data_IF_082726264980
#
_entry.id   IF_082726264980
#
_cell.length_a   1.000
_cell.length_b   1.000
_cell.length_c   1.000
_cell.angle_alpha   90.00
_cell.angle_beta   90.00
_cell.angle_gamma   90.00
#
_symmetry.space_group_name_H-M   'P 1'
#
loop_
_entity.id
_entity.type
_entity.pdbx_description
1 polymer ?
#
# COMPACT_ATOMS: atom_id res chain seq x y z
N UNK A 1 -6.28 -4.76 2.74
CA UNK A 1 -4.32 -4.47 2.62
C UNK A 1 -4.74 -3.09 1.58
N UNK A 2 -3.77 -1.99 1.92
CA UNK A 2 -3.82 -0.99 0.99
C UNK A 2 -2.48 -1.26 -0.16
N UNK A 3 -2.56 -0.59 -1.17
CA UNK A 3 -1.51 -0.81 -2.01
C UNK A 3 -1.31 0.52 -2.16
N UNK A 4 -0.39 1.07 -1.59
CA UNK A 4 0.02 2.56 -2.37
C UNK A 4 0.94 2.58 -3.71
N UNK A 5 0.58 3.30 -4.14
CA UNK A 5 1.44 3.83 -5.67
C UNK A 5 2.41 5.22 -5.47
N UNK A 6 3.94 4.15 -5.03
CA UNK A 6 4.90 5.71 -5.51
C UNK A 6 5.60 6.00 -6.39
N UNK A 7 5.34 7.15 -6.86
CA UNK A 7 6.18 8.03 -8.30
C UNK A 7 7.69 7.30 -8.09
N UNK A 8 8.44 7.06 -8.97
CA UNK A 8 9.76 6.22 -8.53
C UNK A 8 10.23 6.97 -10.61
N UNK A 9 9.62 7.64 -10.81
CA UNK A 9 10.68 8.24 -12.14
C UNK A 9 10.58 9.98 -11.99
N UNK A 10 11.20 10.42 -12.85
CA UNK A 10 11.20 11.81 -13.78
C UNK A 10 10.45 12.11 -14.75
N UNK A 11 9.87 12.94 -14.68
CA UNK A 11 8.92 13.00 -16.05
C UNK A 11 8.86 15.05 -16.09
N UNK A 12 9.68 15.49 -17.44
CA UNK A 12 9.86 17.00 -17.59
C UNK A 12 8.30 17.63 -17.79
N UNK A 13 7.37 17.02 -17.95
CA UNK A 13 5.74 17.32 -18.38
C UNK A 13 5.27 17.35 -17.27
N UNK A 14 5.26 16.73 -16.04
CA UNK A 14 4.86 16.69 -14.53
C UNK A 14 4.98 17.49 -13.75
N UNK A 15 4.53 18.15 -13.17
CA UNK A 15 5.37 19.04 -12.01
C UNK A 15 4.93 18.79 -10.77
N UNK A 16 6.01 18.20 -10.14
CA UNK A 16 5.82 17.82 -8.68
C UNK A 16 5.53 18.96 -7.82
N UNK A 17 4.38 19.03 -6.63
CA UNK A 17 3.92 19.54 -6.29
C UNK A 17 5.26 20.56 -5.03
N UNK A 18 6.13 19.60 -4.65
CA UNK A 18 7.23 20.49 -4.09
C UNK A 18 8.49 20.55 -5.21
N UNK A 19 8.34 20.27 -6.32
CA UNK A 19 9.60 20.66 -7.18
C UNK A 19 10.78 19.73 -7.62
N UNK A 20 10.45 18.57 -6.61
CA UNK A 20 11.76 17.22 -6.92
C UNK A 20 10.77 16.23 -6.28
N UNK A 21 11.17 15.44 -7.33
CA UNK A 21 10.46 13.89 -7.00
C UNK A 21 11.56 13.26 -5.86
N UNK A 22 10.61 13.13 -4.63
CA UNK A 22 11.10 12.42 -3.05
C UNK A 22 10.12 11.12 -3.10
N UNK A 23 10.38 10.10 -3.31
CA UNK A 23 9.21 9.21 -2.98
C UNK A 23 9.13 8.76 -1.69
N UNK A 24 10.01 9.47 -0.82
CA UNK A 24 9.79 9.00 0.30
C UNK A 24 8.79 9.50 1.63
N UNK A 25 9.53 11.08 1.15
CA UNK A 25 8.31 12.28 1.48
C UNK A 25 7.17 12.15 0.68
N UNK A 26 6.77 10.77 -0.47
CA UNK A 26 5.30 11.21 -0.95
C UNK A 26 4.65 10.25 0.20
N UNK A 27 5.41 8.77 0.72
CA UNK A 27 5.05 8.11 1.42
C UNK A 27 4.71 8.57 2.62
N UNK A 28 5.32 9.50 3.09
CA UNK A 28 4.92 9.97 4.74
C UNK A 28 3.83 11.33 4.75
N UNK A 29 3.85 11.66 3.64
CA UNK A 29 2.68 12.60 3.39
C UNK A 29 1.26 11.41 3.34
N UNK A 30 1.18 10.88 2.57
CA UNK A 30 0.08 9.85 2.38
C UNK A 30 -0.05 9.33 3.95
N UNK A 31 0.62 8.71 4.36
CA UNK A 31 1.03 7.91 5.80
C UNK A 31 0.04 8.99 6.74
N UNK A 32 0.11 10.33 7.04
CA UNK A 32 0.25 11.23 7.58
C UNK A 32 -1.24 11.21 7.31
N UNK A 33 -1.73 11.76 6.20
CA UNK A 33 -2.97 11.83 6.08
C UNK A 33 -3.89 10.89 6.34
N UNK A 34 -3.34 9.49 5.91
CA UNK A 34 -4.48 8.50 6.48
C UNK A 34 -4.21 8.22 8.12
N UNK A 35 -3.42 8.80 8.97
CA UNK A 35 -3.39 8.37 10.56
C UNK A 35 -4.50 9.67 10.47
N UNK A 36 -4.71 11.01 9.90
CA UNK A 36 -5.22 11.90 10.48
C UNK A 36 -7.33 11.91 10.14
N UNK A 37 -7.09 10.83 9.33
CA UNK A 37 -8.49 10.62 8.68
C UNK A 37 -8.99 9.39 9.65
N UNK A 38 -8.29 8.26 9.87
CA UNK A 38 -8.18 7.41 11.38
C UNK A 38 -8.45 7.93 12.42
N UNK A 39 -7.99 9.12 13.16
CA UNK A 39 -8.11 9.66 14.17
C UNK A 39 -9.24 10.13 14.44
N UNK A 40 -9.70 11.01 13.24
CA UNK A 40 -10.80 11.82 13.18
C UNK A 40 -12.11 10.78 13.55
N UNK A 41 -11.90 9.36 12.95
CA UNK A 41 -12.93 8.44 12.76
C UNK A 41 -13.06 7.80 14.48
N UNK A 42 -11.85 7.68 14.75
CA UNK A 42 -11.44 7.11 16.15
C UNK A 42 -11.85 8.15 17.10
N UNK A 43 -12.27 10.12 16.98
CA UNK A 43 -12.62 10.58 18.04
C UNK A 43 -14.33 10.43 18.08
N UNK A 44 -14.73 10.48 16.72
CA UNK A 44 -16.03 10.36 16.63
C UNK A 44 -16.63 8.86 17.40
N UNK A 45 -16.01 8.38 17.10
CA UNK A 45 -16.29 6.92 18.18
C UNK A 45 -15.69 7.07 19.47
N UNK A 46 -15.25 7.50 19.68
CA UNK A 46 -15.04 7.88 21.78
C UNK A 46 -16.31 9.17 22.25
N UNK A 47 -16.59 9.79 21.27
CA UNK A 47 -17.59 10.69 21.91
C UNK A 47 -18.91 9.79 22.21
N UNK A 48 -19.18 9.18 21.12
CA UNK A 48 -20.43 8.18 20.95
C UNK A 48 -20.16 7.00 22.26
N UNK A 49 -19.50 6.43 22.54
CA UNK A 49 -19.18 5.32 22.71
C UNK A 49 -19.05 5.28 24.72
N UNK A 50 -18.40 6.96 24.25
CA UNK A 50 -18.18 7.16 26.23
C UNK A 50 -19.42 7.16 27.12
N UNK A 51 -20.87 7.71 26.04
CA UNK A 51 -21.97 8.24 27.01
C UNK A 51 -22.26 6.34 27.47
N UNK A 52 -22.38 5.52 26.39
CA UNK A 52 -22.93 4.07 26.71
C UNK A 52 -21.95 3.24 27.70
N UNK A 53 -20.37 3.70 27.69
CA UNK A 53 -19.69 2.97 28.51
C UNK A 53 -20.31 3.72 29.90
N UNK A 54 -20.60 5.19 30.13
CA UNK A 54 -21.21 5.43 31.47
C UNK A 54 -22.40 4.66 32.07
N UNK A 55 -22.69 3.86 31.68
CA UNK A 55 -23.88 2.68 31.22
C UNK A 55 -23.89 1.86 32.39
N UNK A 56 -22.26 1.20 32.47
CA UNK A 56 -21.68 0.26 32.76
C UNK A 56 -21.65 -1.13 31.77
N UNK A 57 -22.16 -0.92 30.69
CA UNK A 57 -22.11 -2.03 30.01
C UNK A 57 -20.61 -2.00 29.51
N UNK A 58 -20.06 -3.30 29.47
CA UNK A 58 -18.98 -3.99 29.37
C UNK A 58 -18.38 -4.16 28.26
N UNK A 59 -19.01 -4.13 27.13
CA UNK A 59 -18.69 -4.12 25.79
C UNK A 59 -18.22 -2.90 25.36
N UNK A 60 -19.35 -1.73 25.92
CA UNK A 60 -18.59 -0.32 25.45
C UNK A 60 -17.39 -0.21 26.00
N UNK A 61 -17.43 -0.67 27.38
CA UNK A 61 -15.93 0.06 28.19
C UNK A 61 -14.88 -0.50 27.59
N UNK A 62 -14.90 -2.16 27.27
CA UNK A 62 -14.03 -2.34 26.64
C UNK A 62 -13.70 -1.82 24.80
N UNK A 63 -14.55 -1.39 24.39
CA UNK A 63 -14.42 -0.52 23.20
C UNK A 63 -13.93 0.73 23.63
N UNK A 64 -13.90 1.17 24.44
CA UNK A 64 -13.77 3.02 24.89
C UNK A 64 -12.03 3.01 25.12
N UNK A 65 -11.62 1.49 25.85
CA UNK A 65 -10.49 1.38 26.26
C UNK A 65 -9.33 1.20 24.98
N UNK A 66 -9.89 0.56 23.98
CA UNK A 66 -9.16 0.21 22.63
C UNK A 66 -9.35 0.96 21.92
N UNK A 67 -10.63 2.18 21.87
CA UNK A 67 -10.00 3.75 21.43
C UNK A 67 -9.61 4.60 21.49
N UNK A 68 -9.35 4.41 22.95
CA UNK A 68 -8.24 5.78 23.70
C UNK A 68 -6.66 5.16 23.59
N UNK A 69 -6.35 3.64 23.37
CA UNK A 69 -5.19 3.15 23.05
C UNK A 69 -5.12 3.71 21.70
N UNK A 70 -5.68 3.68 20.75
CA UNK A 70 -5.73 3.67 19.29
C UNK A 70 -5.63 5.08 19.33
N UNK A 71 -6.21 5.83 19.62
CA UNK A 71 -5.82 7.50 19.92
C UNK A 71 -4.69 7.67 19.81
N UNK A 72 -3.95 7.41 21.36
CA UNK A 72 -2.49 7.55 21.44
C UNK A 72 -1.60 6.84 20.29
N UNK A 73 -2.10 6.04 19.62
CA UNK A 73 -0.89 5.40 18.97
C UNK A 73 -0.86 5.95 17.79
N UNK A 74 -1.70 6.62 17.42
CA UNK A 74 -2.05 7.40 16.47
C UNK A 74 -1.43 8.91 16.04
N UNK A 75 -1.47 9.19 17.29
CA UNK A 75 -0.60 10.28 17.73
C UNK A 75 0.72 10.55 17.12
N UNK A 76 1.81 8.80 17.44
CA UNK A 76 2.83 8.95 17.30
C UNK A 76 3.35 7.92 15.85
N UNK A 77 2.68 7.37 15.75
CA UNK A 77 2.70 6.27 14.33
C UNK A 77 1.92 6.03 12.85
N UNK A 78 2.41 6.04 12.15
CA UNK A 78 1.18 6.21 10.69
C UNK A 78 0.93 4.80 10.63
N UNK A 79 1.56 3.74 11.28
CA UNK A 79 1.20 2.37 10.96
C UNK A 79 1.67 1.46 12.09
N UNK A 80 -0.11 0.89 12.51
CA UNK A 80 0.00 -0.18 13.62
C UNK A 80 -0.21 -1.23 13.37
N UNK A 81 0.36 -2.05 13.71
CA UNK A 81 0.59 -3.67 14.23
C UNK A 81 -0.08 -4.09 15.29
N UNK A 82 -1.47 -4.48 15.05
CA UNK A 82 -2.64 -4.53 16.37
C UNK A 82 -1.75 -5.46 16.89
N UNK A 83 -1.02 -6.25 16.91
CA UNK A 83 -0.61 -7.60 17.47
C UNK A 83 0.45 -7.19 18.55
N UNK A 84 1.36 -5.41 18.65
CA UNK A 84 2.18 -5.74 19.10
C UNK A 84 1.46 -4.49 20.52
N UNK A 85 0.17 -4.16 20.33
CA UNK A 85 -0.32 -3.06 21.11
C UNK A 85 -1.57 -3.81 21.67
N UNK A 86 -2.07 -4.62 21.24
CA UNK A 86 -3.79 -5.42 22.09
C UNK A 86 -3.67 -6.58 21.85
N UNK A 87 -4.20 -6.71 23.27
CA UNK A 87 -4.52 -8.19 23.85
C UNK A 87 -5.59 -9.53 23.18
N UNK A 88 -5.19 -10.08 23.44
CA UNK A 88 -6.66 -10.89 22.36
C UNK A 88 -7.84 -11.09 22.18
N UNK A 89 -8.21 -10.48 23.46
CA UNK A 89 -9.34 -9.73 23.36
C UNK A 89 -9.54 -8.72 23.15
N UNK A 90 -9.08 -7.63 22.49
CA UNK A 90 -8.98 -6.47 21.95
C UNK A 90 -9.08 -6.54 20.14
N UNK A 91 -7.68 -7.28 20.52
CA UNK A 91 -7.76 -7.69 18.82
C UNK A 91 -8.67 -7.49 18.13
N UNK A 92 -10.00 -8.43 17.67
CA UNK A 92 -10.95 -8.47 17.27
C UNK A 92 -11.86 -7.14 17.32
N UNK A 93 -11.75 -6.24 18.72
CA UNK A 93 -12.41 -5.15 18.74
C UNK A 93 -11.68 -4.40 17.77
N UNK A 94 -10.31 -4.14 17.67
CA UNK A 94 -9.60 -2.96 17.06
C UNK A 94 -9.91 -3.55 15.53
N UNK A 95 -10.00 -4.17 15.43
CA UNK A 95 -10.04 -4.76 13.67
C UNK A 95 -11.48 -4.49 13.24
N UNK A 96 -12.28 -4.35 14.21
CA UNK A 96 -14.08 -3.91 13.94
C UNK A 96 -14.10 -2.55 13.64
N UNK A 97 -13.00 -1.68 14.07
CA UNK A 97 -12.80 -0.30 13.82
C UNK A 97 -13.04 -0.19 12.36
N UNK A 98 -11.88 -1.41 11.68
CA UNK A 98 -11.63 -1.00 10.16
C UNK A 98 -10.63 0.16 9.88
N UNK A 99 -9.94 0.92 10.65
CA UNK A 99 -9.10 1.69 10.59
C UNK A 99 -8.16 1.06 9.11
N UNK A 100 -7.38 2.49 8.20
CA UNK A 100 -6.93 2.18 7.34
C UNK A 100 -4.83 2.23 8.29
N UNK A 101 -4.64 2.30 8.88
CA UNK A 101 -3.35 2.40 9.93
C UNK A 101 -3.48 1.44 10.27
N UNK A 102 -4.10 -0.17 10.38
CA UNK A 102 -4.20 -1.21 11.05
C UNK A 102 -3.97 -2.10 9.70
N UNK A 103 -4.60 -1.86 8.51
CA UNK A 103 -4.23 -2.81 7.10
C UNK A 103 -2.62 -2.91 6.24
N UNK A 104 -2.55 -3.76 6.64
CA UNK A 104 -0.85 -4.50 5.70
C UNK A 104 -1.25 -3.39 4.23
N UNK A 105 0.13 -2.76 3.90
CA UNK A 105 0.39 -1.81 3.08
C UNK A 105 1.44 -2.68 2.01
N UNK A 106 1.16 -2.45 0.40
CA UNK A 106 1.96 -2.82 -0.41
C UNK A 106 2.39 -1.83 -0.97
N UNK A 107 3.76 -1.54 -0.85
CA UNK A 107 4.51 -0.18 -2.29
C UNK A 107 4.65 -0.78 -3.46
N UNK A 108 3.73 -0.05 -4.52
CA UNK A 108 3.77 -0.21 -6.37
C UNK A 108 4.31 0.91 -6.67
N UNK A 109 6.22 0.74 -6.55
CA UNK A 109 6.73 1.87 -7.00
C UNK A 109 6.49 2.11 -8.73
N UNK A 110 6.08 3.03 -8.94
CA UNK A 110 5.88 2.93 -10.95
C UNK A 110 7.23 3.94 -10.98
N UNK A 111 7.65 3.00 -12.14
CA UNK A 111 8.63 3.44 -12.87
C UNK A 111 8.93 3.92 -14.09
N UNK A 112 9.50 4.39 -14.57
CA UNK A 112 9.26 4.61 -16.41
C UNK A 112 9.66 3.29 -17.08
N UNK A 113 9.29 2.98 -18.45
CA UNK A 113 9.20 1.46 -18.60
C UNK A 113 10.89 1.39 -19.33
N UNK A 114 11.57 2.33 -18.86
CA UNK A 114 13.20 1.57 -19.24
C UNK A 114 13.74 1.14 -17.36
N UNK A 115 13.00 1.43 -16.56
CA UNK A 115 13.57 1.02 -15.30
C UNK A 115 12.73 -0.39 -14.62
N UNK A 116 12.11 -0.67 -15.32
CA UNK A 116 11.17 -1.83 -15.30
C UNK A 116 11.73 -2.99 -14.47
N UNK A 117 12.81 -3.50 -15.20
CA UNK A 117 13.50 -4.88 -15.26
C UNK A 117 14.56 -4.65 -13.89
N UNK A 118 15.07 -3.59 -13.69
CA UNK A 118 16.36 -2.87 -12.65
C UNK A 118 16.23 -2.27 -11.69
N UNK A 119 14.99 -1.74 -11.61
CA UNK A 119 14.72 -0.16 -10.76
C UNK A 119 15.63 0.75 -11.37
N UNK A 120 15.86 1.98 -10.24
CA UNK A 120 16.20 2.86 -9.74
C UNK A 120 16.76 2.89 -9.21
N UNK A 121 17.42 4.52 -8.88
CA UNK A 121 17.77 4.24 -7.08
C UNK A 121 16.29 5.22 -6.20
N UNK A 122 15.34 5.65 -6.77
CA UNK A 122 14.72 5.61 -6.06
C UNK A 122 13.49 4.57 -5.86
N UNK A 123 13.46 3.64 -6.71
CA UNK A 123 12.96 2.01 -5.92
C UNK A 123 13.69 1.14 -4.91
N UNK A 124 15.42 1.33 -4.81
CA UNK A 124 16.15 1.21 -3.64
C UNK A 124 15.57 1.69 -2.40
N UNK A 125 15.68 3.10 -2.46
CA UNK A 125 14.96 4.23 -1.64
C UNK A 125 13.50 3.19 -0.97
N UNK A 126 12.63 2.83 -1.32
CA UNK A 126 10.99 2.79 -1.68
C UNK A 126 10.90 0.69 -0.57
N UNK A 127 12.24 0.11 -1.48
CA UNK A 127 12.53 -0.93 -1.02
C UNK A 127 12.94 -1.01 0.23
N UNK A 128 14.53 -0.42 0.75
CA UNK A 128 14.51 -0.44 1.45
C UNK A 128 13.46 0.33 3.15
N UNK A 129 12.82 1.26 2.68
CA UNK A 129 12.13 1.68 3.72
C UNK A 129 10.87 0.58 3.94
N UNK A 130 10.23 -0.18 2.82
CA UNK A 130 9.07 -0.92 2.77
C UNK A 130 9.79 -2.29 3.90
N UNK A 131 10.67 -2.47 3.91
CA UNK A 131 11.25 -4.05 4.14
C UNK A 131 11.43 -3.16 6.07
N UNK A 132 12.02 -1.93 5.96
CA UNK A 132 12.35 -1.64 7.49
C UNK A 132 10.44 -1.49 8.44
N UNK A 133 9.84 -1.43 7.45
CA UNK A 133 8.55 -1.41 8.29
C UNK A 133 8.01 -2.58 8.48
N UNK A 134 8.74 -3.69 7.83
CA UNK A 134 7.46 -4.73 7.62
C UNK A 134 6.33 -5.20 6.29
N UNK A 135 6.57 -3.85 5.02
CA UNK A 135 5.67 -3.86 3.98
C UNK A 135 6.53 -4.96 2.76
N UNK A 136 5.92 -4.70 1.53
CA UNK A 136 6.09 -5.37 0.56
C UNK A 136 6.25 -4.31 -0.47
N UNK A 137 7.56 -4.64 -1.40
CA UNK A 137 7.81 -3.64 -2.59
C UNK A 137 7.10 -4.66 -4.11
N UNK A 138 6.43 -4.00 -5.01
CA UNK A 138 6.31 -4.15 -6.15
C UNK A 138 6.95 -2.58 -6.79
N UNK A 139 8.01 -3.63 -8.28
CA UNK A 139 7.88 -2.56 -9.30
C UNK A 139 7.10 -2.49 -10.40
N UNK A 140 6.37 -1.82 -10.76
CA UNK A 140 5.09 -1.33 -11.85
C UNK A 140 5.77 -0.29 -12.41
N UNK A 141 4.95 -0.58 -14.19
CA UNK A 141 4.97 0.88 -14.85
C UNK A 141 3.65 0.98 -15.34
N UNK A 142 2.84 2.01 -14.71
CA UNK A 142 1.47 2.08 -15.08
C UNK A 142 1.02 1.92 -16.91
N UNK A 143 2.12 2.57 -17.24
CA UNK A 143 2.14 3.27 -18.47
C UNK A 143 1.98 1.42 -19.63
N UNK A 144 3.11 0.86 -19.19
CA UNK A 144 2.98 -0.18 -19.86
C UNK A 144 1.31 -1.46 -19.67
N UNK A 145 1.22 -1.10 -18.29
CA UNK A 145 0.04 -1.68 -17.88
C UNK A 145 -0.81 -1.15 -18.65
N UNK A 146 -1.48 0.45 -18.67
CA UNK A 146 -2.39 1.05 -19.83
C UNK A 146 -2.05 0.32 -21.45
N UNK A 147 -1.23 0.02 -21.62
CA UNK A 147 -1.12 -0.34 -22.93
C UNK A 147 -1.27 -1.74 -23.51
N UNK A 148 -0.81 -2.39 -22.18
CA UNK A 148 -1.72 -3.97 -21.88
C UNK A 148 -2.96 -3.92 -21.56
N UNK A 149 -3.58 -3.66 -20.76
CA UNK A 149 -4.91 -2.99 -20.75
C UNK A 149 -5.98 -2.66 -22.38
N UNK A 150 -5.02 -2.10 -23.72
CA UNK A 150 -6.32 -1.93 -24.60
C UNK A 150 -6.04 -3.11 -25.45
N UNK A 151 -5.00 -3.45 -25.26
CA UNK A 151 -4.65 -5.13 -25.81
C UNK A 151 -5.69 -6.42 -25.63
N UNK A 152 -5.98 -6.99 -26.79
CA UNK A 152 -6.60 -8.78 -26.10
C UNK A 152 -5.12 -9.60 -25.45
N UNK A 153 -6.07 -10.94 -24.78
CA UNK A 153 -5.65 -11.24 -24.03
C UNK A 153 -3.53 -11.94 -25.08
N UNK A 154 -4.08 -12.06 -26.21
CA UNK A 154 -2.74 -12.67 -27.40
C UNK A 154 -2.31 -12.14 -27.77
N UNK A 155 -2.77 -10.24 -27.93
CA UNK A 155 -1.31 -9.32 -28.15
C UNK A 155 -1.21 -8.30 -27.06
N UNK A 156 -1.58 -9.06 -25.96
CA UNK A 156 -0.81 -8.23 -24.81
C UNK A 156 0.74 -9.61 -24.28
N UNK A 157 0.20 -10.70 -24.49
CA UNK A 157 1.11 -12.34 -24.60
C UNK A 157 2.18 -11.50 -25.77
N UNK A 158 2.02 -11.05 -26.64
CA UNK A 158 2.78 -11.15 -27.69
C UNK A 158 3.83 -9.85 -27.21
N UNK A 159 3.06 -8.80 -26.97
CA UNK A 159 3.76 -7.56 -26.73
C UNK A 159 4.92 -7.31 -25.33
N UNK A 160 4.55 -8.34 -24.83
CA UNK A 160 5.38 -8.66 -23.35
C UNK A 160 6.44 -9.53 -23.99
N UNK A 161 5.89 -10.53 -24.76
CA UNK A 161 7.03 -11.27 -25.21
C UNK A 161 8.07 -10.25 -25.87
N UNK A 162 7.70 -9.32 -26.85
CA UNK A 162 8.55 -8.68 -27.84
C UNK A 162 9.68 -7.39 -26.88
N UNK A 163 8.63 -7.10 -25.92
CA UNK A 163 8.87 -6.11 -24.72
C UNK A 163 10.49 -6.61 -24.33
N UNK A 164 9.96 -7.74 -23.54
CA UNK A 164 11.46 -8.50 -22.94
C UNK A 164 12.36 -9.22 -23.89
N UNK A 165 12.03 -9.58 -24.98
CA UNK A 165 12.72 -10.12 -26.14
C UNK A 165 13.76 -8.82 -26.51
N UNK A 166 13.27 -7.95 -26.83
CA UNK A 166 14.19 -6.54 -27.21
C UNK A 166 15.09 -5.65 -26.01
N UNK A 167 15.03 -6.25 -24.84
CA UNK A 167 15.64 -5.95 -23.61
C UNK A 167 16.70 -6.86 -23.36
N UNK A 168 17.09 -7.72 -23.84
CA UNK A 168 17.92 -8.74 -23.80
C UNK A 168 17.63 -10.01 -22.55
N UNK A 169 16.34 -9.55 -22.13
CA UNK A 169 15.96 -10.49 -21.03
C UNK A 169 15.90 -11.93 -21.76
N UNK A 170 16.31 -13.07 -21.30
CA UNK A 170 16.46 -14.31 -21.42
C UNK A 170 14.64 -15.44 -21.42
N UNK A 171 13.99 -16.25 -22.81
CA UNK A 171 13.32 -16.49 -22.53
C UNK A 171 12.23 -17.18 -20.71
N UNK A 172 13.50 -17.72 -20.13
CA UNK A 172 13.41 -18.48 -19.16
C UNK A 172 12.97 -17.49 -18.33
N UNK A 173 13.62 -15.95 -17.66
CA UNK A 173 13.04 -15.33 -17.17
C UNK A 173 11.93 -14.96 -17.16
N UNK A 174 11.48 -14.23 -18.06
CA UNK A 174 9.84 -14.04 -17.99
C UNK A 174 8.77 -15.28 -18.19
N UNK A 175 9.53 -16.45 -17.77
CA UNK A 175 8.34 -17.50 -17.33
C UNK A 175 7.98 -17.68 -15.84
N UNK A 176 9.04 -17.54 -15.38
CA UNK A 176 9.40 -17.13 -13.90
C UNK A 176 8.25 -16.05 -13.20
N UNK A 177 9.07 -15.31 -13.63
CA UNK A 177 8.49 -13.35 -13.28
C UNK A 177 6.57 -13.64 -13.43
N UNK A 178 6.86 -13.80 -14.74
CA UNK A 178 5.05 -13.80 -15.13
C UNK A 178 4.55 -14.62 -14.41
N UNK A 179 4.92 -15.50 -13.88
CA UNK A 179 4.14 -16.60 -12.98
C UNK A 179 4.06 -15.95 -11.46
N UNK A 180 4.82 -14.91 -11.18
CA UNK A 180 4.50 -14.98 -9.34
C UNK A 180 3.60 -13.74 -9.34
N UNK A 181 4.14 -12.42 -10.31
CA UNK A 181 3.06 -11.26 -9.90
C UNK A 181 1.72 -10.97 -11.22
N UNK A 182 2.03 -10.72 -12.41
CA UNK A 182 1.12 -10.29 -13.46
C UNK A 182 -0.02 -10.89 -14.03
N UNK A 183 0.67 -12.62 -14.37
CA UNK A 183 -0.24 -13.54 -14.86
C UNK A 183 -1.21 -14.14 -13.82
N UNK A 184 -1.09 -14.19 -12.28
CA UNK A 184 -2.12 -14.30 -11.48
C UNK A 184 -3.34 -13.10 -11.43
N UNK A 185 -2.85 -11.83 -11.63
CA UNK A 185 -4.31 -10.86 -11.27
C UNK A 185 -4.91 -11.68 -12.81
N UNK A 186 -4.39 -11.42 -13.79
CA UNK A 186 -5.58 -11.70 -15.05
C UNK A 186 -6.38 -13.31 -15.08
N UNK A 187 -5.80 -13.54 -14.74
CA UNK A 187 -6.88 -15.36 -13.94
C UNK A 187 -7.73 -14.98 -12.99
N UNK A 188 -7.68 -14.05 -12.28
CA UNK A 188 -8.62 -13.92 -11.07
C UNK A 188 -9.87 -13.28 -11.46
N UNK A 189 -10.06 -12.63 -12.90
CA UNK A 189 -10.60 -12.00 -13.47
C UNK A 189 -11.66 -12.49 -14.54
N UNK A 190 -11.44 -13.96 -14.83
CA UNK A 190 -12.62 -14.93 -15.35
C UNK A 190 -13.55 -15.02 -14.27
N UNK A 191 -14.99 -13.99 -14.55
CA UNK A 191 -16.09 -14.63 -14.66
C UNK A 191 -16.64 -15.40 -15.24
#
# INVERSE_FOLDING_TARGET
>A
AIIQVVRCFDDPNTIHVSGKVDPLDDIEIINTELALADMASVEKQIAKVSKVAKSGDKDAVLLLSVLEKMQKLLEGASFINLNDHFNEDEIPVAKSLNLMSTKPVIYAANVSEFDLKEGNDYTKKVGEYAAAHGAEMVIISARIEEELAELSPEEATEYLHYYCWRKGSSRLDYSCRCKSSTISWCNSYRF
#
